data_IF_896620694424
#
_entry.id   IF_896620694424
#
_cell.length_a   1.000
_cell.length_b   1.000
_cell.length_c   1.000
_cell.angle_alpha   90.00
_cell.angle_beta   90.00
_cell.angle_gamma   90.00
#
_symmetry.space_group_name_H-M   'P 1'
#
loop_
_entity.id
_entity.type
_entity.pdbx_description
1 polymer ?
#
# COMPACT_ATOMS: atom_id res chain seq x y z
N UNK A 1 -28.47 28.94 -10.38
CA UNK A 1 -27.12 28.68 -9.49
C UNK A 1 -26.43 27.36 -10.32
N UNK A 2 -25.62 27.40 -10.37
CA UNK A 2 -24.61 26.85 -11.34
C UNK A 2 -24.32 25.31 -10.55
N UNK A 3 -24.70 23.98 -11.05
CA UNK A 3 -23.88 22.48 -10.38
C UNK A 3 -22.82 22.73 -11.65
N UNK A 4 -22.60 23.72 -12.26
CA UNK A 4 -21.11 23.29 -12.73
C UNK A 4 -19.66 23.63 -12.30
N UNK A 5 -20.13 24.54 -11.39
CA UNK A 5 -19.22 25.46 -9.93
C UNK A 5 -18.52 24.18 -8.99
N UNK A 6 -19.84 23.73 -8.68
CA UNK A 6 -19.05 22.79 -7.79
C UNK A 6 -18.07 21.60 -8.30
N UNK A 7 -18.11 21.18 -9.21
CA UNK A 7 -17.59 19.97 -9.82
C UNK A 7 -15.83 20.49 -9.68
N UNK A 8 -15.22 21.51 -9.95
CA UNK A 8 -14.46 22.31 -10.52
C UNK A 8 -13.46 22.62 -9.06
N UNK A 9 -14.45 22.99 -8.35
CA UNK A 9 -13.78 23.62 -6.80
C UNK A 9 -13.79 22.04 -5.97
N UNK A 10 -14.65 21.29 -6.31
CA UNK A 10 -14.48 19.95 -5.45
C UNK A 10 -12.78 19.25 -5.57
N UNK A 11 -12.58 19.24 -7.24
CA UNK A 11 -11.40 18.96 -7.92
C UNK A 11 -9.92 19.25 -7.28
N UNK A 12 -10.18 20.76 -7.49
CA UNK A 12 -8.98 21.67 -6.78
C UNK A 12 -8.72 21.83 -5.33
N UNK A 13 -9.96 20.76 -4.39
CA UNK A 13 -10.00 20.51 -2.85
C UNK A 13 -9.06 19.41 -3.25
N UNK A 14 -9.51 18.33 -3.91
CA UNK A 14 -8.75 16.90 -3.95
C UNK A 14 -6.82 17.15 -4.11
N UNK A 15 -6.83 17.78 -5.20
CA UNK A 15 -5.51 18.57 -5.38
C UNK A 15 -4.92 18.64 -4.20
N UNK A 16 -5.09 19.81 -3.73
CA UNK A 16 -4.53 20.43 -2.78
C UNK A 16 -4.40 19.71 -1.31
N UNK A 17 -5.40 18.74 -1.17
CA UNK A 17 -5.22 17.79 -0.16
C UNK A 17 -4.35 17.16 -0.22
N UNK A 18 -4.65 15.99 -1.39
CA UNK A 18 -3.55 15.41 -1.83
C UNK A 18 -2.21 15.92 -2.14
N UNK A 19 -1.92 16.89 -2.37
CA UNK A 19 -0.72 17.67 -2.27
C UNK A 19 0.06 17.65 -0.76
N UNK A 20 -0.65 18.08 0.08
CA UNK A 20 -0.62 18.12 1.34
C UNK A 20 -0.14 16.55 2.42
N UNK A 21 -0.90 15.49 2.07
CA UNK A 21 -0.55 14.20 2.44
C UNK A 21 0.24 13.63 1.56
N UNK A 22 0.61 13.75 0.69
CA UNK A 22 1.08 12.53 -0.58
C UNK A 22 2.86 13.87 -0.43
N UNK A 23 2.63 14.40 -0.22
CA UNK A 23 4.75 14.84 -0.38
C UNK A 23 5.03 14.28 0.71
N UNK A 24 5.07 13.71 2.02
CA UNK A 24 5.55 13.12 2.88
C UNK A 24 6.04 11.20 2.04
N UNK A 25 5.09 11.40 1.25
CA UNK A 25 5.37 9.87 0.33
C UNK A 25 6.52 9.91 -0.62
N UNK A 26 6.03 11.20 -1.10
CA UNK A 26 7.15 11.46 -2.30
C UNK A 26 8.59 11.54 -1.24
N UNK A 27 8.57 12.51 -0.81
CA UNK A 27 10.32 12.98 -0.13
C UNK A 27 10.64 12.25 0.64
N UNK A 28 9.91 10.71 1.50
CA UNK A 28 10.78 10.17 2.53
C UNK A 28 11.28 9.11 1.65
N UNK A 29 12.51 8.94 0.71
CA UNK A 29 13.44 8.00 0.35
C UNK A 29 13.61 6.07 1.51
N UNK A 30 13.54 6.83 2.61
CA UNK A 30 12.96 5.37 3.61
C UNK A 30 12.12 4.27 3.31
N UNK A 31 11.01 4.72 2.39
CA UNK A 31 10.01 4.16 2.63
C UNK A 31 10.11 3.42 1.02
N UNK A 32 11.13 3.56 0.39
CA UNK A 32 11.61 2.37 -0.88
C UNK A 32 12.88 2.43 -1.29
N UNK A 33 13.94 2.55 0.16
CA UNK A 33 15.41 2.59 -0.51
C UNK A 33 16.14 1.24 -0.40
N UNK A 34 15.29 0.62 -0.10
CA UNK A 34 15.22 -1.32 -0.54
C UNK A 34 14.28 -1.70 -1.35
N UNK A 35 13.97 -1.14 -2.51
CA UNK A 35 13.39 -1.76 -3.52
C UNK A 35 13.63 -0.89 -4.41
N UNK A 36 14.04 -1.69 -5.91
CA UNK A 36 14.23 -1.65 -7.25
C UNK A 36 13.23 0.61 -7.60
N UNK A 37 13.68 0.75 -8.68
CA UNK A 37 13.14 1.98 -9.24
C UNK A 37 11.73 1.69 -9.42
N UNK A 38 11.10 0.30 -10.03
CA UNK A 38 10.17 0.53 -10.59
C UNK A 38 9.13 -0.44 -9.61
N UNK A 39 9.66 -1.39 -8.35
CA UNK A 39 9.35 -1.59 -7.50
C UNK A 39 8.97 0.00 -6.17
N UNK A 40 9.90 0.43 -6.01
CA UNK A 40 9.32 2.04 -5.67
C UNK A 40 8.31 2.49 -6.48
N UNK A 41 8.12 2.49 -7.31
CA UNK A 41 7.09 3.55 -8.38
C UNK A 41 6.07 2.74 -7.89
N UNK A 42 6.00 1.64 -7.98
CA UNK A 42 4.52 1.12 -7.93
C UNK A 42 4.14 0.48 -6.52
N UNK A 43 5.20 0.70 -5.30
CA UNK A 43 4.33 0.95 -4.15
C UNK A 43 4.07 2.24 -3.65
N UNK A 44 4.46 3.68 -4.74
CA UNK A 44 4.41 4.70 -4.49
C UNK A 44 3.12 5.23 -4.85
N UNK A 45 2.63 4.60 -6.56
CA UNK A 45 1.57 4.63 -7.22
C UNK A 45 0.27 3.82 -6.46
N UNK A 46 0.41 2.72 -5.23
CA UNK A 46 -0.54 2.48 -4.46
C UNK A 46 -1.17 3.42 -3.13
N UNK A 47 0.34 4.14 -2.83
CA UNK A 47 -0.07 4.45 -1.46
C UNK A 47 -0.77 5.67 -2.08
N UNK A 48 -0.61 6.77 -3.28
CA UNK A 48 -1.27 7.88 -3.38
C UNK A 48 -2.15 7.50 -4.01
N UNK A 49 -2.57 6.26 -4.62
CA UNK A 49 -4.44 5.95 -5.02
C UNK A 49 -5.12 5.62 -3.66
N UNK A 50 -4.46 5.44 -2.48
CA UNK A 50 -4.81 5.28 -1.41
C UNK A 50 -5.63 6.27 -0.67
N UNK A 51 -4.60 7.39 -0.99
CA UNK A 51 -4.64 9.31 -0.12
C UNK A 51 -5.46 9.61 -1.34
N UNK A 52 -5.71 9.28 -2.80
CA UNK A 52 -6.36 10.16 -3.34
C UNK A 52 -7.99 9.78 -3.41
N UNK A 53 -8.11 8.26 -2.84
CA UNK A 53 -9.73 7.72 -2.43
C UNK A 53 -10.56 8.35 -1.15
N UNK A 54 -9.39 8.81 -0.08
CA UNK A 54 -9.44 9.31 0.99
C UNK A 54 -9.62 10.97 1.08
N UNK A 55 -9.34 11.26 0.00
CA UNK A 55 -9.15 12.95 -0.10
C UNK A 55 -11.04 13.08 -0.94
N UNK A 56 -10.66 12.54 -1.86
CA UNK A 56 -12.21 11.96 -2.49
C UNK A 56 -13.58 12.13 -1.58
N UNK A 57 -12.94 10.73 -0.58
CA UNK A 57 -14.05 10.41 0.49
C UNK A 57 -14.33 12.01 1.15
N UNK A 58 -13.27 12.45 1.72
CA UNK A 58 -13.43 13.35 2.58
C UNK A 58 -13.80 14.89 2.14
N UNK A 59 -13.79 14.70 1.06
CA UNK A 59 -13.96 16.16 -0.39
C UNK A 59 -15.08 16.53 0.12
N UNK A 60 -16.46 16.40 1.25
CA UNK A 60 -17.74 17.14 1.77
C UNK A 60 -17.46 16.92 3.19
N UNK A 61 -16.41 16.92 3.70
CA UNK A 61 -16.16 17.31 5.32
C UNK A 61 -15.78 18.65 5.40
N UNK A 62 -16.33 19.03 6.78
CA UNK A 62 -15.12 20.42 6.55
C UNK A 62 -13.41 20.32 7.01
N UNK A 63 -13.11 20.97 7.03
CA UNK A 63 -11.76 21.30 6.65
C UNK A 63 -10.79 20.60 7.56
N UNK A 64 -11.30 20.81 8.83
CA UNK A 64 -10.67 19.80 10.35
C UNK A 64 -10.97 18.92 10.09
N UNK A 65 -11.90 18.14 9.90
CA UNK A 65 -12.20 16.73 10.17
C UNK A 65 -12.00 16.17 8.71
N UNK A 66 -11.72 16.63 7.80
CA UNK A 66 -10.83 15.92 6.53
C UNK A 66 -9.40 16.13 6.30
N UNK A 67 -8.81 16.90 7.53
CA UNK A 67 -7.34 16.72 7.64
C UNK A 67 -6.81 15.77 8.40
N UNK A 68 -7.44 16.24 9.87
CA UNK A 68 -7.63 14.38 10.78
C UNK A 68 -7.30 13.17 10.03
N UNK A 69 -8.84 12.95 9.49
CA UNK A 69 -9.19 11.84 8.84
C UNK A 69 -7.66 11.47 7.31
N UNK A 70 -7.40 12.50 6.90
CA UNK A 70 -6.16 12.41 5.91
C UNK A 70 -4.58 12.03 6.72
N UNK A 71 -4.30 12.81 7.54
CA UNK A 71 -3.09 12.63 8.13
C UNK A 71 -3.66 11.09 8.78
N UNK A 72 -4.37 10.80 9.37
CA UNK A 72 -4.05 9.11 9.91
C UNK A 72 -4.10 8.28 8.88
N UNK A 73 -5.04 8.51 7.86
CA UNK A 73 -4.53 7.71 6.34
C UNK A 73 -3.38 7.82 5.80
N UNK A 74 -2.93 9.08 5.80
CA UNK A 74 -1.36 9.24 5.74
C UNK A 74 -0.05 7.81 6.48
N UNK A 75 -0.57 8.18 7.84
CA UNK A 75 0.70 7.67 8.52
C UNK A 75 0.26 6.14 8.99
N UNK A 76 -0.96 5.76 8.17
CA UNK A 76 -1.05 4.10 7.66
C UNK A 76 -0.63 3.82 6.56
N UNK A 77 -0.65 4.59 5.84
CA UNK A 77 -0.05 3.94 4.17
C UNK A 77 1.38 4.14 4.60
N UNK A 78 2.17 5.14 4.93
CA UNK A 78 3.28 5.32 5.22
C UNK A 78 4.06 4.18 5.85
N UNK A 79 3.33 3.53 7.30
CA UNK A 79 3.88 2.43 8.09
C UNK A 79 3.64 1.04 6.44
N UNK A 80 2.53 0.74 5.68
CA UNK A 80 2.31 0.01 5.30
C UNK A 80 3.68 -0.26 4.06
N UNK A 81 3.65 1.30 3.44
CA UNK A 81 4.92 1.07 2.24
C UNK A 81 6.78 0.66 3.45
N UNK A 82 6.52 1.47 4.76
CA UNK A 82 7.86 1.05 5.27
C UNK A 82 8.18 -0.56 5.75
N UNK A 83 6.82 -0.87 6.41
CA UNK A 83 6.74 -2.46 5.99
C UNK A 83 7.23 -3.39 5.02
N UNK A 84 6.54 -3.04 3.88
CA UNK A 84 6.89 -3.82 2.46
C UNK A 84 8.41 -3.60 2.32
N UNK A 85 8.69 -2.22 2.16
CA UNK A 85 10.15 -2.21 1.67
C UNK A 85 11.02 -2.93 2.91
N UNK A 86 10.86 -3.31 4.28
CA UNK A 86 11.63 -3.89 4.84
C UNK A 86 11.32 -5.05 5.05
N UNK A 87 10.41 -5.71 4.43
CA UNK A 87 9.87 -7.20 4.12
C UNK A 87 10.89 -7.94 2.34
N UNK A 88 10.58 -6.94 1.93
CA UNK A 88 11.40 -6.83 0.40
C UNK A 88 13.40 -6.91 0.90
N UNK A 89 13.75 -6.11 1.70
CA UNK A 89 14.99 -5.81 2.09
C UNK A 89 15.68 -7.24 3.05
N UNK A 90 15.02 -8.19 3.07
CA UNK A 90 14.97 -9.67 3.54
C UNK A 90 15.23 -10.87 3.11
N UNK A 91 15.06 -10.66 1.65
CA UNK A 91 15.55 -12.39 0.73
C UNK A 91 16.97 -12.74 0.91
N UNK A 92 16.95 -14.07 1.52
CA UNK A 92 18.41 -14.81 1.98
C UNK A 92 18.91 -14.62 2.66
N UNK A 93 18.83 -13.86 3.50
CA UNK A 93 19.29 -13.21 5.22
C UNK A 93 18.19 -13.51 5.98
N UNK A 94 18.76 -14.61 6.42
CA UNK A 94 17.77 -15.67 7.69
C UNK A 94 17.49 -14.52 8.64
N UNK A 95 16.45 -14.19 8.64
CA UNK A 95 15.64 -13.14 9.73
C UNK A 95 15.01 -14.12 10.72
N UNK A 96 14.66 -13.81 11.89
CA UNK A 96 14.79 -14.11 12.64
C UNK A 96 13.33 -14.57 12.57
N UNK A 97 12.73 -16.02 12.12
CA UNK A 97 11.12 -15.82 11.94
C UNK A 97 10.30 -15.07 12.66
N UNK A 98 10.51 -15.04 13.71
CA UNK A 98 9.47 -14.14 14.41
C UNK A 98 9.86 -12.40 14.61
N UNK A 99 10.81 -11.80 13.54
CA UNK A 99 10.27 -10.51 13.12
C UNK A 99 10.17 -10.59 11.68
N UNK A 100 9.68 -11.56 10.55
CA UNK A 100 8.87 -11.20 9.73
C UNK A 100 7.81 -11.33 10.29
N UNK A 101 7.52 -12.14 11.19
CA UNK A 101 5.91 -12.45 11.54
C UNK A 101 5.27 -11.64 12.25
N UNK A 102 6.05 -10.88 13.05
CA UNK A 102 5.62 -9.57 13.77
C UNK A 102 5.59 -8.39 12.46
N UNK A 103 6.58 -8.26 11.60
CA UNK A 103 5.78 -7.47 10.48
C UNK A 103 4.62 -7.67 9.61
N UNK A 104 4.64 -9.05 9.15
CA UNK A 104 3.76 -9.80 8.89
C UNK A 104 2.10 -9.21 9.60
N UNK A 105 2.22 -9.40 10.94
CA UNK A 105 1.36 -9.08 11.43
C UNK A 105 0.72 -7.61 11.71
N UNK A 106 1.93 -6.51 12.02
CA UNK A 106 1.92 -5.57 11.87
C UNK A 106 1.20 -4.92 10.61
N UNK A 107 1.70 -5.51 9.38
CA UNK A 107 0.91 -5.21 7.62
C UNK A 107 -0.27 -5.45 7.90
N UNK A 108 -0.89 -6.89 8.51
CA UNK A 108 -2.37 -6.87 8.27
C UNK A 108 -2.94 -6.00 9.59
N UNK A 109 -2.48 -5.20 10.42
CA UNK A 109 -3.36 -4.75 11.26
C UNK A 109 -3.16 -3.25 10.72
N UNK A 110 -2.60 -2.32 9.76
CA UNK A 110 -2.23 -0.97 9.24
C UNK A 110 -3.15 -1.69 8.17
N UNK A 111 -3.10 -2.29 7.48
CA UNK A 111 -4.17 -2.71 6.45
C UNK A 111 -6.19 -3.06 6.76
N UNK A 112 -5.54 -3.55 7.68
CA UNK A 112 -7.28 -3.05 8.67
C UNK A 112 -7.72 -1.83 8.97
N UNK A 113 -6.66 -1.39 9.97
CA UNK A 113 -7.03 0.06 9.99
C UNK A 113 -7.23 1.13 9.11
N UNK A 114 -6.73 0.65 7.69
CA UNK A 114 -6.91 1.48 6.34
C UNK A 114 -8.02 0.98 5.66
N UNK A 115 -8.65 -0.25 5.50
CA UNK A 115 -9.99 -0.43 5.30
C UNK A 115 -10.81 -0.63 6.30
N UNK A 116 -10.81 0.05 7.43
CA UNK A 116 -11.66 0.00 8.13
C UNK A 116 -12.56 -1.38 8.32
N UNK A 117 -11.85 -2.53 7.88
CA UNK A 117 -12.41 -3.64 7.58
C UNK A 117 -11.62 -5.24 8.18
N UNK A 118 -11.79 -5.79 8.52
CA UNK A 118 -10.86 -6.88 8.97
C UNK A 118 -9.99 -7.59 7.35
N UNK A 119 -9.18 -8.03 7.41
CA UNK A 119 -8.41 -8.47 6.33
C UNK A 119 -9.47 -10.10 5.87
N UNK A 120 -9.54 -9.45 4.47
CA UNK A 120 -10.76 -10.82 3.87
C UNK A 120 -9.78 -11.88 3.65
N UNK A 121 -10.51 -12.95 2.95
CA UNK A 121 -9.71 -14.25 2.94
C UNK A 121 -8.78 -14.17 1.91
N UNK A 122 -8.58 -13.69 1.03
CA UNK A 122 -8.05 -13.38 -0.39
C UNK A 122 -6.12 -13.10 0.37
N UNK A 123 -6.40 -11.57 0.94
CA UNK A 123 -5.30 -11.17 1.77
C UNK A 123 -4.76 -12.15 2.64
N UNK A 124 -5.61 -12.65 3.56
CA UNK A 124 -5.09 -13.48 4.38
C UNK A 124 -4.31 -14.67 3.85
N UNK A 125 -4.72 -15.43 3.09
CA UNK A 125 -4.22 -16.20 1.79
C UNK A 125 -2.89 -15.76 1.19
N UNK A 126 -2.92 -14.58 1.19
CA UNK A 126 -1.55 -13.82 0.47
C UNK A 126 -0.30 -13.74 1.81
N UNK A 127 -0.43 -13.28 2.58
CA UNK A 127 -0.04 -13.42 3.82
C UNK A 127 1.00 -14.53 4.51
N UNK A 128 0.19 -15.91 3.97
CA UNK A 128 0.08 -17.21 4.41
C UNK A 128 1.12 -17.61 2.95
N UNK A 129 0.61 -16.88 1.86
CA UNK A 129 1.42 -17.75 1.26
C UNK A 129 2.83 -16.81 0.74
N UNK A 130 3.16 -15.83 1.27
CA UNK A 130 4.95 -15.19 0.83
C UNK A 130 4.90 -16.06 2.42
N UNK A 131 4.44 -15.92 3.75
CA UNK A 131 5.17 -16.51 4.82
C UNK A 131 6.02 -17.96 4.69
N UNK A 132 5.46 -18.49 3.33
CA UNK A 132 5.33 -20.33 3.39
C UNK A 132 6.47 -20.16 2.04
N UNK A 133 6.66 -19.24 0.96
CA UNK A 133 7.55 -19.46 0.19
C UNK A 133 8.80 -18.72 0.28
N UNK A 134 8.62 -17.55 1.08
CA UNK A 134 9.39 -16.49 1.03
C UNK A 134 11.12 -17.10 1.11
N UNK A 135 11.56 -17.95 1.52
CA UNK A 135 12.49 -18.49 2.09
C UNK A 135 13.29 -19.19 0.11
N UNK A 136 12.16 -19.01 -0.68
CA UNK A 136 12.77 -19.65 -1.48
C UNK A 136 12.45 -18.50 -2.87
N UNK A 137 12.22 -17.25 -2.31
CA UNK A 137 11.90 -15.84 -3.50
C UNK A 137 13.09 -15.32 -3.57
N UNK A 138 12.82 -15.21 -4.70
CA UNK A 138 14.03 -14.03 -5.65
C UNK A 138 13.07 -12.73 -4.56
N UNK A 139 13.83 -11.19 -4.75
CA UNK A 139 13.31 -10.29 -4.18
C UNK A 139 12.48 -9.85 -5.33
N UNK A 140 12.30 -9.90 -6.44
CA UNK A 140 11.13 -9.42 -7.16
C UNK A 140 9.77 -10.33 -6.48
N UNK A 141 10.02 -11.73 -6.82
CA UNK A 141 8.65 -12.34 -6.97
C UNK A 141 8.10 -12.36 -4.86
N UNK A 142 8.96 -11.80 -4.36
CA UNK A 142 8.51 -11.30 -2.82
C UNK A 142 8.28 -10.36 -2.82
N UNK A 143 8.20 -9.55 -3.62
CA UNK A 143 8.20 -7.87 -3.74
C UNK A 143 6.41 -8.04 -4.28
N UNK A 144 6.40 -9.01 -5.69
CA UNK A 144 4.98 -8.83 -6.02
C UNK A 144 4.18 -9.59 -5.32
N UNK A 145 4.34 -10.81 -4.30
CA UNK A 145 3.55 -10.96 -3.61
C UNK A 145 2.77 -10.18 -2.23
N UNK A 146 4.00 -9.16 -1.69
CA UNK A 146 3.63 -8.33 -0.84
C UNK A 146 2.57 -7.42 -1.28
N UNK A 147 2.48 -6.96 -2.68
CA UNK A 147 1.76 -5.69 -3.27
C UNK A 147 0.18 -6.61 -3.47
N UNK A 148 0.10 -8.04 -3.96
CA UNK A 148 -1.07 -8.84 -3.76
C UNK A 148 -1.77 -9.03 -2.41
N UNK A 149 -0.55 -8.39 -1.52
CA UNK A 149 -1.48 -8.53 -0.03
C UNK A 149 -2.01 -7.14 0.41
N UNK A 150 -1.55 -5.68 0.06
CA UNK A 150 -2.03 -4.99 0.00
C UNK A 150 -3.61 -4.26 -0.84
N UNK A 151 -3.28 -5.43 -2.71
CA UNK A 151 -4.27 -5.39 -3.49
C UNK A 151 -4.53 -6.20 -3.57
N UNK A 152 -5.63 -7.45 -3.27
CA UNK A 152 -5.50 -8.94 -3.32
C UNK A 152 -6.72 -8.71 -4.79
N UNK A 153 -7.17 -7.43 -4.99
CA UNK A 153 -7.72 -7.39 -6.77
C UNK A 153 -7.19 -7.17 -7.84
N UNK A 154 -5.88 -7.49 -7.42
CA UNK A 154 -4.70 -7.15 -9.02
C UNK A 154 -4.58 -8.48 -9.30
N UNK A 155 -4.57 -9.44 -8.63
CA UNK A 155 -4.15 -10.36 -8.34
C UNK A 155 -4.41 -11.31 -10.03
N UNK A 156 -4.97 -10.67 -11.02
CA UNK A 156 -5.65 -10.69 -12.19
C UNK A 156 -4.17 -10.77 -12.91
N UNK A 157 -3.19 -10.31 -12.78
CA UNK A 157 -2.22 -9.85 -14.46
C UNK A 157 -0.80 -10.52 -13.51
N UNK A 158 -0.44 -11.34 -12.59
CA UNK A 158 0.21 -12.33 -12.48
C UNK A 158 0.06 -13.35 -13.37
N UNK A 159 1.37 -13.65 -14.68
CA UNK A 159 1.12 -14.48 -14.98
C UNK A 159 1.30 -15.96 -15.03
N UNK A 160 0.45 -16.82 -14.16
CA UNK A 160 0.95 -18.13 -13.97
C UNK A 160 1.99 -19.10 -14.72
N UNK A 161 3.15 -18.95 -14.99
CA UNK A 161 3.79 -19.34 -15.92
C UNK A 161 3.69 -21.05 -16.23
N UNK A 162 2.21 -21.49 -16.92
CA UNK A 162 2.22 -22.47 -17.48
C UNK A 162 2.80 -22.29 -18.79
N UNK A 163 4.43 -22.51 -18.90
CA UNK A 163 4.92 -22.62 -19.66
C UNK A 163 5.49 -24.05 -19.44
N UNK A 164 5.09 -25.68 -19.17
CA UNK A 164 5.79 -26.50 -18.84
C UNK A 164 4.82 -27.52 -19.87
N UNK A 165 4.95 -28.01 -21.25
CA UNK A 165 4.24 -29.19 -22.07
C UNK A 165 3.38 -28.01 -23.10
N UNK A 166 4.02 -28.55 -24.83
CA UNK A 166 4.79 -29.19 -24.80
C UNK A 166 5.62 -28.77 -26.33
#
# INVERSE_FOLDING_TARGET
MSMFDNSHEMQELVKKRLRQVGEPLVTNAGLRDELTDAQAQQLLDWGMARLQETAVRTARFPDDDAVAVLEKKETAVRLIMQLVNQLVAQPGLLPDEDIVNSRLIRLGKNLQWLYNSPNDRMRVRAIFEFKHQRDQLDRDTAFQLLLAILDPKQQHLIPTDDSTTS
#
